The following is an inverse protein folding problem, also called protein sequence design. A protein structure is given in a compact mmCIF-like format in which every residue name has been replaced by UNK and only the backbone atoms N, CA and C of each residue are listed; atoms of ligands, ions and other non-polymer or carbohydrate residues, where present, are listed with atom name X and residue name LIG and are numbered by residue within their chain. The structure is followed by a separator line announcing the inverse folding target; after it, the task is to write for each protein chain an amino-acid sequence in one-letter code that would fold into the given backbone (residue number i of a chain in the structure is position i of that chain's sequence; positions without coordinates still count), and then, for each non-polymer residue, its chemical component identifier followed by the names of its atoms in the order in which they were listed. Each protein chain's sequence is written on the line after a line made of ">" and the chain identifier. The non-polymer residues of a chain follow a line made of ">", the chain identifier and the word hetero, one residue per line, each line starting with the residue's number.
data_IF_430227763100
#
_entry.id   IF_430227763100
#
_cell.length_a   1.000
_cell.length_b   1.000
_cell.length_c   1.000
_cell.angle_alpha   90.00
_cell.angle_beta   90.00
_cell.angle_gamma   90.00
#
_symmetry.space_group_name_H-M   'P 1'
#
loop_
_entity.id
_entity.type
_entity.pdbx_description
1 polymer ?
#
# COMPACT_ATOMS: atom_id res chain seq x y z
N UNK A 1 8.92 7.48 -3.18
CA UNK A 1 10.87 7.25 -2.37
C UNK A 1 9.30 6.41 -1.01
N UNK A 2 9.66 5.04 -0.64
CA UNK A 2 9.66 4.89 0.37
C UNK A 2 10.90 4.68 1.77
N UNK A 3 10.30 5.13 2.80
CA UNK A 3 11.08 5.03 3.49
C UNK A 3 10.83 4.87 5.08
N UNK A 4 11.13 3.83 5.97
CA UNK A 4 11.01 3.18 7.25
C UNK A 4 12.24 3.40 7.84
N UNK A 5 11.89 4.42 9.00
CA UNK A 5 12.88 4.79 10.47
C UNK A 5 12.61 4.30 11.53
N UNK A 6 12.86 3.40 11.85
CA UNK A 6 13.51 3.04 13.44
C UNK A 6 11.86 2.00 13.68
N UNK A 7 11.58 1.91 12.41
CA UNK A 7 9.66 1.13 12.69
C UNK A 7 9.24 -0.19 13.46
N UNK A 8 8.54 0.45 14.20
CA UNK A 8 7.85 -0.73 14.62
C UNK A 8 6.23 -0.99 14.93
N UNK A 9 6.20 -2.20 15.02
CA UNK A 9 4.70 -2.31 14.68
C UNK A 9 4.26 -3.97 15.63
N UNK A 10 3.66 -3.35 16.91
CA UNK A 10 3.09 -4.51 17.38
C UNK A 10 1.07 -4.87 17.08
N UNK A 11 0.84 -5.91 17.25
CA UNK A 11 -0.68 -6.17 17.46
C UNK A 11 -0.82 -6.16 19.06
N UNK A 12 -2.49 -6.18 18.66
CA UNK A 12 -2.85 -6.62 20.46
C UNK A 12 -2.43 -7.73 20.69
N UNK A 13 -2.52 -8.13 22.21
CA UNK A 13 -1.64 -9.11 22.73
C UNK A 13 -0.17 -9.14 23.03
N UNK A 14 0.73 -8.00 22.64
CA UNK A 14 1.72 -8.67 22.24
C UNK A 14 2.75 -8.97 21.48
N UNK A 15 1.57 -9.10 20.45
CA UNK A 15 2.61 -9.79 19.12
C UNK A 15 3.35 -8.55 18.26
N UNK A 16 4.60 -8.81 18.38
CA UNK A 16 5.46 -7.60 17.81
C UNK A 16 5.91 -8.42 16.12
N UNK A 17 5.38 -7.42 15.16
CA UNK A 17 5.88 -7.76 13.90
C UNK A 17 6.89 -7.53 13.27
N UNK A 18 7.01 -5.80 13.68
CA UNK A 18 8.22 -5.67 13.58
C UNK A 18 9.14 -4.69 14.46
N UNK A 19 10.49 -5.09 14.45
CA UNK A 19 11.24 -4.45 15.69
C UNK A 19 12.22 -3.49 15.02
N UNK A 20 12.15 -2.48 14.87
CA UNK A 20 13.33 -1.23 14.72
C UNK A 20 13.52 -1.13 13.16
N UNK A 21 12.93 -1.55 11.98
CA UNK A 21 12.63 -1.48 10.56
C UNK A 21 13.49 -0.43 10.35
N UNK A 22 14.17 -0.76 9.45
CA UNK A 22 15.15 0.97 8.79
C UNK A 22 15.75 0.38 7.06
N UNK A 23 14.67 1.19 6.39
CA UNK A 23 15.02 0.61 4.93
C UNK A 23 14.37 1.96 4.41
N UNK A 24 14.88 2.06 3.08
CA UNK A 24 14.28 3.23 2.03
C UNK A 24 15.03 2.42 0.73
N UNK A 25 13.61 3.01 0.06
CA UNK A 25 13.44 2.62 -1.58
C UNK A 25 13.33 4.02 -2.34
N UNK A 26 14.43 4.28 -3.30
CA UNK A 26 14.25 5.20 -4.01
C UNK A 26 13.52 4.99 -5.50
N UNK A 27 13.22 6.60 -6.39
CA UNK A 27 12.29 6.43 -6.93
C UNK A 27 13.47 5.34 -8.20
N UNK A 28 12.74 4.79 -8.72
CA UNK A 28 13.51 4.33 -10.22
C UNK A 28 14.17 2.49 -9.44
N UNK A 29 14.08 2.69 -8.09
CA UNK A 29 14.31 1.33 -7.71
C UNK A 29 13.40 0.21 -7.99
N UNK A 30 14.32 -1.10 -8.14
CA UNK A 30 13.45 -2.26 -8.10
C UNK A 30 14.36 -2.82 -6.83
N UNK A 31 12.66 -3.39 -6.01
CA UNK A 31 13.65 -4.11 -4.76
C UNK A 31 12.90 -5.85 -4.24
N UNK A 32 13.32 -6.48 -3.92
CA UNK A 32 12.79 -7.74 -3.06
C UNK A 32 12.91 -7.43 -1.45
N UNK A 33 11.60 -7.97 -1.45
CA UNK A 33 11.17 -8.11 0.34
C UNK A 33 10.94 -9.93 0.64
N UNK A 34 12.06 -10.36 1.09
CA UNK A 34 12.37 -11.80 0.87
C UNK A 34 12.16 -12.43 2.21
N UNK A 35 11.63 -13.12 2.72
CA UNK A 35 11.99 -13.77 3.99
C UNK A 35 10.31 -15.17 4.33
N UNK A 36 10.78 -15.67 5.50
CA UNK A 36 9.45 -16.96 5.50
C UNK A 36 8.28 -16.21 6.36
N UNK A 37 7.27 -16.99 5.79
CA UNK A 37 5.97 -16.53 6.17
C UNK A 37 6.22 -16.52 7.34
N UNK A 38 5.36 -14.97 8.19
CA UNK A 38 5.44 -14.00 9.64
C UNK A 38 6.54 -14.04 9.92
N UNK A 39 7.23 -13.16 8.75
CA UNK A 39 8.23 -12.44 9.24
C UNK A 39 8.05 -11.08 9.03
N UNK A 40 7.07 -10.53 9.03
CA UNK A 40 6.81 -9.30 9.18
C UNK A 40 6.36 -8.26 7.28
N UNK A 41 6.61 -9.47 6.18
CA UNK A 41 6.13 -9.04 4.94
C UNK A 41 4.61 -8.37 4.27
N UNK A 42 4.09 -8.79 5.07
CA UNK A 42 2.50 -8.20 4.67
C UNK A 42 2.02 -7.29 5.97
N UNK A 43 3.04 -7.13 7.02
CA UNK A 43 2.96 -5.28 7.77
C UNK A 43 3.10 -4.97 7.14
N UNK A 44 4.43 -4.86 6.24
CA UNK A 44 5.36 -3.76 5.81
C UNK A 44 4.38 -3.66 4.56
N UNK A 45 4.00 -4.33 3.52
CA UNK A 45 2.82 -3.81 2.90
C UNK A 45 1.86 -3.23 3.28
N UNK A 46 0.62 -3.58 4.18
CA UNK A 46 -0.28 -2.59 5.20
C UNK A 46 0.15 -1.33 5.72
N UNK A 47 1.68 -1.35 5.82
CA UNK A 47 2.35 0.36 6.43
C UNK A 47 2.23 1.30 5.00
N UNK A 48 2.93 0.57 4.44
CA UNK A 48 2.83 1.19 2.98
C UNK A 48 1.46 1.43 2.07
N UNK A 49 0.74 1.38 2.64
CA UNK A 49 -1.02 1.03 1.75
C UNK A 49 -1.36 2.02 3.15
N UNK A 50 -1.19 2.39 3.70
CA UNK A 50 -1.98 3.08 4.97
C UNK A 50 -3.03 2.16 5.95
N UNK A 51 -3.04 0.95 5.08
CA UNK A 51 -3.83 0.22 6.32
C UNK A 51 -3.65 0.07 7.84
N UNK A 52 -2.28 -0.11 7.81
CA UNK A 52 -2.08 -0.11 9.66
C UNK A 52 -0.84 1.27 9.71
N UNK A 53 -1.12 1.45 11.25
CA UNK A 53 0.18 2.54 11.00
C UNK A 53 1.05 2.29 12.02
N UNK A 54 2.50 2.66 12.25
CA UNK A 54 3.86 2.35 12.63
C UNK A 54 3.07 2.24 14.54
N UNK A 55 3.68 1.35 15.30
CA UNK A 55 3.28 2.11 16.64
C UNK A 55 4.64 2.72 17.04
N UNK A 56 5.35 2.80 16.60
CA UNK A 56 6.83 3.48 16.94
C UNK A 56 7.36 3.31 15.77
N UNK A 57 8.65 4.88 15.39
CA UNK A 57 9.14 5.18 14.07
C UNK A 57 8.48 5.78 12.72
N UNK A 58 8.93 6.00 11.98
CA UNK A 58 8.36 6.97 11.05
C UNK A 58 8.58 6.19 9.54
N UNK A 59 7.35 6.55 8.77
CA UNK A 59 6.95 5.62 7.62
C UNK A 59 6.39 6.87 6.49
N UNK A 60 7.41 7.38 5.54
CA UNK A 60 6.89 7.95 4.50
C UNK A 60 6.61 7.31 3.44
N UNK A 61 5.69 7.80 2.76
CA UNK A 61 5.38 7.05 1.15
C UNK A 61 4.96 8.37 0.48
N UNK A 62 5.81 8.21 -0.93
CA UNK A 62 5.64 9.39 -1.85
C UNK A 62 5.33 10.76 -1.52
N UNK A 63 5.99 11.35 -0.11
CA UNK A 63 5.53 12.40 0.21
C UNK A 63 4.69 12.34 1.20
N UNK A 64 3.75 11.19 1.45
CA UNK A 64 2.96 10.91 3.04
C UNK A 64 3.90 10.38 4.14
N UNK A 65 3.63 10.96 5.39
CA UNK A 65 3.90 10.66 6.41
C UNK A 65 2.72 9.96 7.32
N UNK A 66 2.94 8.35 7.20
CA UNK A 66 2.25 7.41 7.88
C UNK A 66 1.77 7.78 9.02
N UNK A 67 2.57 8.00 10.02
CA UNK A 67 1.98 8.36 11.55
C UNK A 67 1.28 9.37 11.81
N UNK A 68 1.55 10.25 10.64
CA UNK A 68 0.63 11.63 10.83
C UNK A 68 -0.43 11.63 9.69
N UNK A 69 -0.56 10.91 8.87
CA UNK A 69 -1.99 10.88 8.07
C UNK A 69 -3.33 10.84 8.65
N UNK A 70 -4.12 12.11 8.05
CA UNK A 70 -5.33 11.57 8.89
C UNK A 70 -6.22 10.99 7.06
N UNK A 71 -7.45 10.10 8.32
CA UNK A 71 -8.03 8.91 7.23
C UNK A 71 -8.66 9.95 6.04
N UNK A 72 -9.09 11.03 6.22
CA UNK A 72 -9.28 11.84 4.56
C UNK A 72 -8.08 12.06 3.33
N UNK A 73 -7.04 11.51 4.27
CA UNK A 73 -5.72 11.47 3.09
C UNK A 73 -5.62 10.39 2.80
N UNK A 74 -5.57 8.99 3.04
CA UNK A 74 -5.39 8.21 2.91
C UNK A 74 -5.75 7.98 1.10
N UNK A 75 -6.88 7.74 0.97
CA UNK A 75 -7.02 7.27 -0.72
C UNK A 75 -6.42 8.22 -1.69
N UNK A 76 -5.50 9.40 -0.85
CA UNK A 76 -4.77 10.49 -1.78
C UNK A 76 -3.18 9.34 -1.96
N UNK A 77 -2.91 8.77 -0.92
CA UNK A 77 -1.85 8.24 -0.70
C UNK A 77 -2.09 6.82 -1.60
N UNK A 78 -3.54 6.07 -1.42
CA UNK A 78 -3.31 5.16 -2.51
C UNK A 78 -3.35 5.08 -3.55
N UNK A 79 -3.58 6.37 -4.25
CA UNK A 79 -3.69 6.79 -5.46
C UNK A 79 -2.20 6.65 -6.33
N UNK A 80 -1.44 6.97 -5.38
CA UNK A 80 0.33 6.75 -5.43
C UNK A 80 0.96 5.38 -5.74
N UNK A 81 0.31 4.78 -5.28
CA UNK A 81 0.65 3.04 -4.75
C UNK A 81 -0.43 2.51 -5.56
N UNK A 82 0.21 1.51 -6.44
CA UNK A 82 -0.30 0.35 -7.56
C UNK A 82 0.18 -0.94 -6.45
N UNK A 83 -0.89 -1.48 -6.24
CA UNK A 83 -0.56 -3.49 -5.42
C UNK A 83 -1.47 -4.45 -5.85
N UNK A 84 -0.76 -5.30 -6.19
CA UNK A 84 -1.67 -6.92 -6.76
C UNK A 84 -1.28 -7.62 -5.83
N UNK A 85 -2.50 -7.86 -5.37
CA UNK A 85 -2.61 -8.92 -3.83
C UNK A 85 -2.53 -10.03 -4.43
N UNK A 86 -2.53 -10.63 -3.33
CA UNK A 86 -2.27 -12.64 -3.47
C UNK A 86 -3.59 -13.25 -3.57
N UNK A 87 -4.70 -12.61 -3.25
CA UNK A 87 -5.91 -12.75 -3.12
C UNK A 87 -6.57 -12.45 -4.69
N UNK A 88 -5.34 -11.92 -5.46
CA UNK A 88 -6.26 -10.80 -6.51
C UNK A 88 -7.31 -9.62 -5.89
N UNK A 89 -8.00 -9.87 -5.37
CA UNK A 89 -9.17 -8.99 -4.94
C UNK A 89 -10.12 -8.48 -6.05
N UNK A 90 -10.81 -9.31 -6.91
CA UNK A 90 -11.27 -9.47 -8.29
C UNK A 90 -12.55 -8.82 -7.49
N UNK A 91 -13.46 -8.11 -7.86
CA UNK A 91 -15.06 -8.14 -8.23
C UNK A 91 -15.60 -9.45 -8.86
N UNK A 92 -15.83 -10.60 -8.08
CA UNK A 92 -16.24 -11.71 -8.71
C UNK A 92 -17.43 -11.63 -9.93
N UNK A 93 -18.78 -10.62 -9.52
CA UNK A 93 -19.58 -10.41 -10.52
C UNK A 93 -19.52 -9.53 -11.41
N UNK A 94 -18.26 -8.91 -11.67
CA UNK A 94 -17.87 -7.85 -12.65
C UNK A 94 -17.06 -9.05 -13.90
N UNK A 95 -17.03 -8.53 -15.05
CA UNK A 95 -16.39 -8.82 -16.06
C UNK A 95 -14.93 -7.99 -15.69
N UNK A 96 -13.60 -8.25 -16.59
CA UNK A 96 -12.85 -7.69 -16.44
C UNK A 96 -12.65 -6.80 -16.79
N UNK A 97 -13.07 -6.37 -17.69
CA UNK A 97 -12.85 -5.10 -18.17
C UNK A 97 -13.82 -4.09 -17.12
N UNK A 98 -14.86 -4.36 -16.61
CA UNK A 98 -15.32 -3.55 -15.22
C UNK A 98 -14.89 -3.60 -14.08
N UNK A 99 -13.91 -4.60 -13.61
CA UNK A 99 -12.74 -4.74 -12.89
C UNK A 99 -11.93 -3.90 -13.09
N UNK A 100 -11.22 -3.47 -14.24
CA UNK A 100 -10.13 -2.46 -14.39
C UNK A 100 -10.72 -1.09 -14.54
N UNK A 101 -11.77 -0.83 -15.12
CA UNK A 101 -12.62 0.60 -15.30
C UNK A 101 -13.18 0.54 -14.50
N UNK A 102 -13.81 0.05 -13.10
CA UNK A 102 -14.22 0.41 -11.96
C UNK A 102 -13.05 1.17 -10.86
N UNK A 103 -11.70 0.90 -10.97
CA UNK A 103 -10.62 1.55 -10.48
C UNK A 103 -10.00 2.69 -10.74
N UNK A 104 -10.47 2.90 -12.31
CA UNK A 104 -10.27 4.12 -13.11
C UNK A 104 -11.27 5.45 -12.73
N UNK A 105 -12.62 4.56 -12.55
CA UNK A 105 -13.69 5.46 -12.20
C UNK A 105 -13.86 6.25 -10.25
N UNK A 106 -12.94 5.32 -9.98
CA UNK A 106 -13.02 5.64 -8.35
C UNK A 106 -12.02 6.74 -8.15
N UNK A 107 -10.65 6.71 -8.90
CA UNK A 107 -9.67 7.91 -9.14
C UNK A 107 -10.28 9.13 -10.12
N UNK A 108 -11.56 9.10 -10.63
CA UNK A 108 -11.89 9.86 -11.43
C UNK A 108 -12.11 10.29 -12.78
N UNK A 109 -11.46 8.92 -13.81
CA UNK A 109 -11.15 9.04 -15.10
C UNK A 109 -12.61 8.91 -15.79
N UNK A 110 -12.40 9.91 -16.99
CA UNK A 110 -13.45 10.42 -17.73
C UNK A 110 -14.20 8.72 -18.69
N UNK A 111 -15.20 8.88 -18.81
CA UNK A 111 -15.39 7.38 -19.71
C UNK A 111 -14.82 7.39 -21.19
N UNK A 112 -14.73 8.56 -21.96
CA UNK A 112 -13.48 8.17 -23.00
C UNK A 112 -12.22 7.68 -22.37
N UNK A 113 -11.63 8.09 -21.34
CA UNK A 113 -10.18 7.56 -21.13
C UNK A 113 -10.35 6.13 -20.54
N UNK A 114 -11.22 5.78 -19.96
CA UNK A 114 -11.61 4.01 -19.91
C UNK A 114 -11.94 3.03 -20.63
N UNK A 115 -12.29 3.94 -21.73
CA UNK A 115 -12.76 3.20 -23.35
C UNK A 115 -11.32 3.26 -24.44
N UNK A 116 -10.44 4.18 -23.89
CA UNK A 116 -9.05 4.23 -24.64
C UNK A 116 -8.20 3.24 -24.27
N UNK A 117 -8.07 3.08 -22.72
CA UNK A 117 -6.92 2.12 -21.99
C UNK A 117 -7.06 1.16 -21.26
N UNK A 118 -8.75 0.28 -21.28
CA UNK A 118 -8.96 -0.88 -21.23
C UNK A 118 -9.68 -1.38 -22.46
N UNK A 119 -9.08 -1.92 -22.72
CA UNK A 119 -9.27 -2.79 -24.15
C UNK A 119 -10.17 -4.03 -24.23
#
# INVERSE_FOLDING_TARGET
>A
MIEFTDVEKSYAEGNVALRGITMQIEDGEFAFLVGPSGSGKSTIIKLITGELKPTAGAVHVNGYSLERIRKREIPFLRRTVGVVFQDFRLIGTKTVYENVAFAMRVIGAREKEIRDRVP
#
